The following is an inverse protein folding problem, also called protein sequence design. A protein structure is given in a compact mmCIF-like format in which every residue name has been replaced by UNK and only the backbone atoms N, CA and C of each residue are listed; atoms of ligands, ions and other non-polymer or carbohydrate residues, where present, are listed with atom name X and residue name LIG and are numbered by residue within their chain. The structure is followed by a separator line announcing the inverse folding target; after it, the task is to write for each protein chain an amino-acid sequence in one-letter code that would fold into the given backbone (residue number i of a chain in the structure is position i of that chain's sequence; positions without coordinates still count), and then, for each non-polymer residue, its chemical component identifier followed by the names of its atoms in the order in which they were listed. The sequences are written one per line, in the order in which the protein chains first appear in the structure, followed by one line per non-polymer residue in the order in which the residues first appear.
data_IF_321154842011
#
_entry.id   IF_321154842011
#
_cell.length_a   1.000
_cell.length_b   1.000
_cell.length_c   1.000
_cell.angle_alpha   90.00
_cell.angle_beta   90.00
_cell.angle_gamma   90.00
#
_symmetry.space_group_name_H-M   'P 1'
#
loop_
_entity.id
_entity.type
_entity.pdbx_description
1 polymer ?
#
# COMPACT_ATOMS: atom_id res chain seq x y z
N UNK A 1 -21.74 8.83 -9.64
CA UNK A 1 -20.19 9.47 -9.44
C UNK A 1 -18.96 8.55 -9.35
N UNK A 2 -18.40 8.99 -9.92
CA UNK A 2 -16.83 8.25 -10.14
C UNK A 2 -16.56 8.41 -8.89
N UNK A 3 -15.73 6.57 -8.60
CA UNK A 3 -15.22 6.51 -7.79
C UNK A 3 -13.90 6.24 -7.01
N UNK A 4 -13.80 8.10 -6.22
CA UNK A 4 -12.20 7.93 -6.36
C UNK A 4 -11.54 7.68 -5.19
N UNK A 5 -10.38 7.41 -5.53
CA UNK A 5 -9.67 6.80 -4.12
C UNK A 5 -8.01 7.55 -4.12
N UNK A 6 -7.00 7.37 -3.33
CA UNK A 6 -6.25 7.95 -3.12
C UNK A 6 -5.28 7.23 -2.57
N UNK A 7 -3.97 7.10 -2.98
CA UNK A 7 -2.25 6.61 -2.06
C UNK A 7 -2.27 7.40 -1.10
N UNK A 8 -1.64 6.89 0.27
CA UNK A 8 -0.98 7.46 0.59
C UNK A 8 0.23 7.23 0.66
N UNK A 9 1.97 7.68 0.82
CA UNK A 9 2.88 6.68 1.23
C UNK A 9 3.18 7.20 2.37
N UNK A 10 3.68 6.09 3.46
CA UNK A 10 4.69 6.45 4.12
C UNK A 10 6.12 5.46 4.65
N UNK A 11 7.04 5.78 4.64
CA UNK A 11 8.29 4.70 4.64
C UNK A 11 8.14 3.91 3.45
N UNK A 12 8.13 2.75 3.57
CA UNK A 12 7.94 1.47 2.98
C UNK A 12 6.55 0.70 2.83
N UNK A 13 6.06 1.96 3.62
CA UNK A 13 4.30 1.20 3.28
C UNK A 13 3.38 2.53 2.72
N UNK A 14 2.59 1.66 2.30
CA UNK A 14 0.84 3.05 1.42
C UNK A 14 -0.06 2.42 2.32
N UNK A 15 -1.11 3.16 2.04
CA UNK A 15 -2.31 3.19 2.28
C UNK A 15 -3.37 3.63 0.96
N UNK A 16 -4.72 2.65 0.84
CA UNK A 16 -5.73 3.28 0.36
C UNK A 16 -6.47 4.28 0.42
N UNK A 17 -7.41 5.35 0.33
CA UNK A 17 -8.27 6.12 1.58
C UNK A 17 -9.19 6.24 -0.26
N UNK A 18 -10.89 6.01 0.21
CA UNK A 18 -11.43 6.29 -0.12
C UNK A 18 -12.35 7.74 0.06
N UNK A 19 -12.33 8.71 -0.76
CA UNK A 19 -12.46 10.22 -0.44
C UNK A 19 -13.83 10.64 -0.14
N UNK A 20 -14.29 9.48 -0.64
CA UNK A 20 -16.19 10.17 -0.13
C UNK A 20 -16.72 9.93 0.86
N UNK A 21 -15.47 8.69 1.82
CA UNK A 21 -15.74 8.17 3.28
C UNK A 21 -14.37 9.19 4.21
N UNK A 22 -13.57 9.46 3.67
CA UNK A 22 -12.41 9.86 4.09
C UNK A 22 -12.02 8.75 5.00
N UNK A 23 -11.95 7.40 4.54
CA UNK A 23 -11.92 6.29 5.35
C UNK A 23 -10.16 4.98 4.60
N UNK A 24 -9.66 4.81 5.19
CA UNK A 24 -8.87 3.78 4.35
C UNK A 24 -9.97 2.31 4.32
N UNK A 25 -9.75 2.27 3.02
CA UNK A 25 -9.93 0.80 2.82
C UNK A 25 -9.86 -0.40 3.25
N UNK A 26 -11.31 -1.07 3.34
CA UNK A 26 -11.01 -2.87 3.87
C UNK A 26 -10.35 -3.35 2.99
N UNK A 27 -9.19 -3.98 3.00
CA UNK A 27 -8.53 -4.94 2.70
C UNK A 27 -7.95 -6.23 3.00
N UNK A 28 -7.54 -7.43 2.33
CA UNK A 28 -7.25 -8.49 2.88
C UNK A 28 -5.96 -8.93 2.35
N UNK A 29 -4.44 -8.71 2.77
CA UNK A 29 -4.08 -8.26 3.68
C UNK A 29 -4.34 -6.95 4.50
N UNK A 30 -4.83 -6.53 5.26
CA UNK A 30 -4.65 -4.94 5.90
C UNK A 30 -3.91 -3.84 5.74
N UNK A 31 -4.16 -3.08 5.28
CA UNK A 31 -2.99 -1.48 4.99
C UNK A 31 -2.55 -1.19 6.53
N UNK A 32 -1.45 -0.78 6.87
CA UNK A 32 -0.46 -0.13 5.53
C UNK A 32 0.11 -1.51 4.68
N UNK A 33 0.47 -1.46 3.67
CA UNK A 33 0.90 -2.55 2.59
C UNK A 33 2.34 -2.26 2.13
N UNK A 34 3.53 -3.00 2.25
CA UNK A 34 4.41 -2.87 1.45
C UNK A 34 4.75 -2.33 0.40
N UNK A 35 5.22 -1.06 -0.10
CA UNK A 35 5.11 -0.54 -1.31
C UNK A 35 6.21 -1.59 -2.32
N UNK A 36 7.34 -2.22 -1.57
CA UNK A 36 8.18 -3.09 -2.18
C UNK A 36 7.35 -4.22 -3.05
N UNK A 37 6.57 -4.98 -2.36
CA UNK A 37 5.65 -5.89 -2.47
C UNK A 37 4.47 -6.09 -3.45
N UNK A 38 3.96 -4.56 -3.16
CA UNK A 38 2.88 -4.35 -3.86
C UNK A 38 2.41 -3.59 -5.39
N UNK A 39 3.74 -2.54 -5.53
CA UNK A 39 3.79 -1.48 -5.89
C UNK A 39 5.39 -2.16 -7.23
N UNK A 40 6.16 -2.65 -6.15
CA UNK A 40 7.42 -2.78 -7.55
C UNK A 40 7.73 -4.37 -7.73
N UNK A 41 6.84 -5.39 -6.90
CA UNK A 41 6.71 -6.96 -7.16
C UNK A 41 7.83 -7.65 -7.06
N UNK A 42 7.91 -6.44 -5.50
CA UNK A 42 9.69 -7.23 -4.84
C UNK A 42 9.02 -9.00 -4.22
N UNK A 43 9.60 -9.98 -4.36
CA UNK A 43 9.21 -11.30 -3.11
C UNK A 43 9.70 -10.89 -1.96
N UNK A 44 9.73 -11.37 -1.20
CA UNK A 44 9.73 -11.49 0.21
C UNK A 44 10.99 -12.65 0.44
N UNK A 45 11.82 -12.58 -0.73
CA UNK A 45 13.48 -13.31 -1.06
C UNK A 45 14.31 -12.48 0.35
N UNK A 46 14.19 -13.16 1.80
CA UNK A 46 15.60 -13.36 2.27
C UNK A 46 17.07 -13.20 1.59
N UNK A 47 17.44 -12.13 1.46
CA UNK A 47 18.54 -12.12 0.43
C UNK A 47 18.97 -10.93 0.02
N UNK A 48 18.35 -9.77 -0.05
CA UNK A 48 18.83 -8.84 -0.62
C UNK A 48 18.82 -7.16 0.46
N UNK A 49 19.36 -7.41 1.68
CA UNK A 49 20.15 -6.23 1.93
C UNK A 49 21.81 -6.36 1.77
N UNK A 50 22.11 -6.07 0.65
CA UNK A 50 23.46 -5.89 1.08
C UNK A 50 23.78 -3.76 0.70
N UNK A 51 24.18 -3.67 1.84
CA UNK A 51 25.20 -2.75 2.19
C UNK A 51 25.60 -2.85 3.38
#
# INVERSE_FOLDING_TARGET
MPIQSVYFFKADKYYRVDLRTKRVDPATPPYPRSIAKYWLGCSDTTGAEKK
#
